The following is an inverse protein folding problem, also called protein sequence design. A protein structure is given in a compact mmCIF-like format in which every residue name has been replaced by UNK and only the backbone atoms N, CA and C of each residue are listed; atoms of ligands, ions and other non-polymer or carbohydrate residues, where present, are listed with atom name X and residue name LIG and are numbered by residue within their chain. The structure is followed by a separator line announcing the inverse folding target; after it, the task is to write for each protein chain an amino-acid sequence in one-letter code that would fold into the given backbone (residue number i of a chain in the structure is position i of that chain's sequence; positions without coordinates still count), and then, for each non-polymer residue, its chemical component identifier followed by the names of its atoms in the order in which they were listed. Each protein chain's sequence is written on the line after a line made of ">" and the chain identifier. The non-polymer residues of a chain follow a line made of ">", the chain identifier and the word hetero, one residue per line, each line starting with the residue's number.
data_IF_218522978715
#
_entry.id   IF_218522978715
#
_cell.length_a   1.000
_cell.length_b   1.000
_cell.length_c   1.000
_cell.angle_alpha   90.00
_cell.angle_beta   90.00
_cell.angle_gamma   90.00
#
_symmetry.space_group_name_H-M   'P 1'
#
loop_
_entity.id
_entity.type
_entity.pdbx_description
1 polymer ?
#
# COMPACT_ATOMS: atom_id res chain seq x y z
N UNK A 1 20.68 36.64 -61.49
CA UNK A 1 18.57 36.70 -61.92
C UNK A 1 18.23 34.95 -61.52
N UNK A 2 17.21 35.14 -60.38
CA UNK A 2 16.23 34.22 -59.94
C UNK A 2 15.23 34.34 -61.06
N UNK A 3 14.61 33.26 -61.44
CA UNK A 3 13.40 32.75 -61.68
C UNK A 3 12.00 32.60 -60.95
N UNK A 4 11.02 33.19 -61.03
CA UNK A 4 9.54 33.31 -59.63
C UNK A 4 8.84 31.90 -59.75
N UNK A 5 9.09 32.14 -58.86
CA UNK A 5 7.97 30.80 -58.31
C UNK A 5 6.30 31.24 -58.84
N UNK A 6 5.68 30.41 -59.61
CA UNK A 6 4.50 30.78 -60.51
C UNK A 6 3.58 29.94 -59.24
N UNK A 7 2.61 30.56 -58.83
CA UNK A 7 1.48 30.44 -58.09
C UNK A 7 0.26 29.19 -58.17
N UNK A 8 0.07 28.20 -56.94
CA UNK A 8 -0.73 26.93 -57.48
C UNK A 8 -2.04 27.63 -58.12
N UNK A 9 -2.50 27.27 -59.29
CA UNK A 9 -4.21 26.98 -59.20
C UNK A 9 -5.15 26.90 -58.19
N UNK A 10 -6.61 27.01 -58.23
CA UNK A 10 -7.98 26.48 -57.52
C UNK A 10 -8.42 25.67 -58.36
N UNK A 11 -8.00 24.65 -57.35
CA UNK A 11 -9.33 22.90 -57.79
C UNK A 11 -10.53 23.25 -56.96
N UNK A 12 -11.75 23.65 -57.68
CA UNK A 12 -12.79 23.61 -57.43
C UNK A 12 -13.08 21.82 -57.72
N UNK A 13 -13.76 21.15 -56.56
CA UNK A 13 -14.37 19.48 -56.16
C UNK A 13 -15.53 19.71 -56.03
N UNK A 14 -16.30 19.68 -56.98
CA UNK A 14 -18.27 19.59 -56.80
C UNK A 14 -18.65 18.40 -55.92
N UNK A 15 -19.39 19.29 -55.02
CA UNK A 15 -20.66 18.37 -54.30
C UNK A 15 -20.99 17.12 -54.50
N UNK A 16 -20.52 15.92 -53.92
CA UNK A 16 -21.67 14.61 -54.30
C UNK A 16 -22.28 14.76 -52.98
N UNK A 17 -24.01 14.91 -53.63
CA UNK A 17 -25.57 14.65 -52.82
C UNK A 17 -25.14 13.64 -51.72
N UNK A 18 -25.73 13.90 -50.65
CA UNK A 18 -25.74 13.14 -49.47
C UNK A 18 -27.31 13.75 -49.26
N UNK A 19 -27.92 12.94 -49.12
CA UNK A 19 -29.93 13.13 -48.36
C UNK A 19 -30.15 13.54 -47.39
N UNK A 20 -30.87 14.85 -47.50
CA UNK A 20 -31.54 15.36 -46.47
C UNK A 20 -32.86 14.26 -45.94
N UNK A 21 -33.34 14.47 -44.30
CA UNK A 21 -32.66 14.42 -43.46
C UNK A 21 -33.64 13.55 -42.11
N UNK A 22 -32.72 13.52 -41.34
CA UNK A 22 -33.35 12.38 -39.81
C UNK A 22 -34.10 13.16 -38.83
N UNK A 23 -34.35 14.37 -38.77
CA UNK A 23 -34.75 15.53 -38.04
C UNK A 23 -36.40 15.72 -38.07
N UNK A 24 -37.04 14.51 -38.88
CA UNK A 24 -38.51 14.24 -38.51
C UNK A 24 -38.95 13.07 -37.13
N UNK A 25 -38.33 12.58 -36.74
CA UNK A 25 -38.94 11.70 -35.46
C UNK A 25 -38.81 12.32 -34.01
N UNK A 26 -40.61 13.08 -33.77
CA UNK A 26 -40.26 12.90 -32.40
C UNK A 26 -41.38 12.00 -31.76
N UNK A 27 -40.50 10.59 -30.45
CA UNK A 27 -40.92 10.06 -30.09
C UNK A 27 -41.91 10.66 -28.61
N UNK A 28 -42.61 9.78 -28.31
CA UNK A 28 -43.94 10.19 -27.50
C UNK A 28 -43.72 10.57 -25.98
N UNK A 29 -44.89 11.13 -25.75
CA UNK A 29 -45.43 11.72 -24.11
C UNK A 29 -45.51 10.61 -23.10
N UNK A 30 -44.64 10.09 -22.79
CA UNK A 30 -44.70 8.27 -21.56
C UNK A 30 -43.32 8.60 -21.94
N UNK A 31 -43.08 8.69 -20.39
CA UNK A 31 -41.61 8.48 -19.50
C UNK A 31 -41.62 9.33 -18.48
N UNK A 32 -42.04 10.16 -18.19
CA UNK A 32 -41.84 10.70 -16.72
C UNK A 32 -43.12 10.26 -15.62
N UNK A 33 -41.77 9.61 -14.49
CA UNK A 33 -42.44 8.92 -13.47
C UNK A 33 -42.93 10.31 -12.96
N UNK A 34 -44.28 10.45 -12.64
CA UNK A 34 -44.61 11.44 -11.66
C UNK A 34 -44.62 10.65 -10.36
N UNK A 35 -45.12 11.58 -8.79
CA UNK A 35 -44.32 11.55 -7.69
C UNK A 35 -45.41 10.62 -7.12
N UNK A 36 -44.93 9.45 -6.04
CA UNK A 36 -45.42 9.25 -5.28
C UNK A 36 -45.90 7.61 -5.01
N UNK A 37 -45.31 6.42 -4.41
CA UNK A 37 -45.46 5.54 -3.89
C UNK A 37 -45.57 4.15 -4.01
N UNK A 38 -45.09 2.94 -3.43
CA UNK A 38 -43.73 2.48 -2.56
C UNK A 38 -44.07 0.90 -3.45
N UNK A 39 -43.46 -0.21 -3.23
CA UNK A 39 -42.96 -1.37 -2.40
C UNK A 39 -42.02 -2.79 -2.78
N UNK A 40 -40.76 -3.06 -2.87
CA UNK A 40 -40.93 -4.30 -1.85
C UNK A 40 -41.05 -5.58 -2.28
N UNK A 41 -39.73 -6.48 -2.38
CA UNK A 41 -39.49 -7.75 -1.87
C UNK A 41 -39.13 -8.78 -3.03
N UNK A 42 -37.95 -9.15 -2.80
CA UNK A 42 -37.12 -10.58 -2.92
C UNK A 42 -37.52 -11.15 -3.79
N UNK A 43 -35.52 -12.11 -3.66
CA UNK A 43 -35.65 -13.03 -5.08
C UNK A 43 -34.08 -13.05 -5.72
N UNK A 44 -33.58 -13.94 -5.15
CA UNK A 44 -32.08 -14.47 -5.67
C UNK A 44 -31.91 -14.12 -7.13
N UNK A 45 -31.06 -13.36 -7.60
CA UNK A 45 -30.20 -14.24 -9.23
C UNK A 45 -28.84 -12.92 -9.02
N UNK A 46 -28.08 -13.27 -9.43
CA UNK A 46 -26.90 -11.84 -9.63
C UNK A 46 -26.71 -11.24 -11.66
N UNK A 47 -27.09 -10.23 -11.46
CA UNK A 47 -26.84 -9.57 -12.57
C UNK A 47 -25.60 -9.39 -13.19
N UNK A 48 -25.72 -9.50 -14.14
CA UNK A 48 -24.46 -9.21 -15.19
C UNK A 48 -23.80 -7.92 -15.32
N UNK A 49 -22.95 -7.48 -14.97
CA UNK A 49 -22.51 -5.91 -15.30
C UNK A 49 -22.29 -5.53 -16.66
N UNK A 50 -23.20 -4.19 -17.17
CA UNK A 50 -23.49 -3.81 -18.14
C UNK A 50 -22.53 -2.21 -17.50
N UNK A 51 -22.04 -1.82 -18.17
CA UNK A 51 -21.55 -0.68 -18.08
C UNK A 51 -22.36 0.66 -18.88
N UNK A 52 -22.20 1.59 -18.07
CA UNK A 52 -23.28 3.05 -18.47
C UNK A 52 -22.03 4.11 -18.20
N UNK A 53 -21.87 4.68 -19.47
CA UNK A 53 -21.27 6.13 -19.40
C UNK A 53 -22.21 6.91 -19.76
N UNK A 54 -21.99 8.01 -18.59
CA UNK A 54 -22.98 9.14 -18.59
C UNK A 54 -22.48 10.68 -18.80
N UNK A 55 -23.15 10.86 -19.45
CA UNK A 55 -22.39 12.66 -19.58
C UNK A 55 -23.56 13.73 -19.07
N UNK A 56 -22.92 14.10 -17.96
CA UNK A 56 -23.73 15.78 -17.33
C UNK A 56 -22.66 16.46 -17.26
N UNK A 57 -23.15 17.99 -17.02
CA UNK A 57 -22.81 19.01 -16.63
C UNK A 57 -22.71 19.30 -15.46
N UNK A 58 -21.60 19.85 -14.44
CA UNK A 58 -21.35 19.33 -13.35
C UNK A 58 -22.26 20.24 -11.85
N UNK A 59 -23.75 20.66 -12.49
CA UNK A 59 -24.29 20.92 -11.01
C UNK A 59 -25.39 20.23 -10.62
N UNK A 60 -25.62 19.07 -11.37
CA UNK A 60 -26.53 17.95 -11.27
C UNK A 60 -25.99 16.45 -11.31
N UNK A 61 -25.20 15.89 -10.42
CA UNK A 61 -24.52 14.54 -9.98
C UNK A 61 -25.66 14.69 -8.58
N UNK A 62 -27.11 13.65 -8.76
CA UNK A 62 -27.81 13.80 -7.58
C UNK A 62 -27.70 12.78 -6.44
N UNK A 63 -27.68 13.18 -5.06
CA UNK A 63 -27.50 12.28 -3.90
C UNK A 63 -27.83 11.00 -3.84
N UNK A 64 -28.82 10.50 -4.68
CA UNK A 64 -28.90 8.94 -5.42
C UNK A 64 -28.40 8.50 -6.07
N UNK A 65 -27.17 8.57 -6.06
CA UNK A 65 -25.86 7.99 -7.27
C UNK A 65 -25.32 7.52 -6.69
N UNK A 66 -25.00 7.93 -5.27
CA UNK A 66 -24.10 7.44 -3.95
C UNK A 66 -24.56 6.04 -3.01
N UNK A 67 -25.50 6.03 -3.41
CA UNK A 67 -26.20 4.97 -2.35
C UNK A 67 -26.44 3.75 -2.98
N UNK A 68 -25.83 3.46 -4.01
CA UNK A 68 -25.76 1.65 -4.71
C UNK A 68 -24.36 1.05 -4.44
N UNK A 69 -24.10 0.17 -3.78
CA UNK A 69 -22.94 -0.68 -3.41
C UNK A 69 -22.19 -0.89 -4.85
N UNK A 70 -22.45 -1.26 -5.92
CA UNK A 70 -22.01 -2.03 -6.51
C UNK A 70 -21.95 -1.45 -8.45
N UNK A 71 -21.85 -0.20 -8.33
CA UNK A 71 -21.21 0.18 -9.73
C UNK A 71 -20.12 0.84 -10.14
N UNK A 72 -19.27 0.69 -10.92
CA UNK A 72 -17.88 1.13 -11.08
C UNK A 72 -18.11 2.53 -11.99
N UNK A 73 -17.42 3.55 -11.68
CA UNK A 73 -17.64 4.96 -12.27
C UNK A 73 -16.21 5.59 -12.74
N UNK A 74 -16.58 5.89 -14.26
CA UNK A 74 -15.83 5.82 -15.24
C UNK A 74 -16.05 7.78 -16.05
N UNK A 75 -15.04 8.48 -15.00
CA UNK A 75 -15.60 10.04 -16.21
C UNK A 75 -14.58 9.92 -17.45
N UNK A 76 -15.20 9.73 -18.42
CA UNK A 76 -15.01 10.34 -19.55
C UNK A 76 -15.20 11.58 -20.25
N UNK A 77 -14.44 12.28 -20.18
CA UNK A 77 -14.10 13.76 -20.91
C UNK A 77 -13.45 13.47 -21.93
N UNK A 78 -13.52 12.54 -23.30
CA UNK A 78 -13.11 12.53 -24.30
C UNK A 78 -14.32 13.39 -25.17
N UNK A 79 -15.08 13.61 -25.23
CA UNK A 79 -15.93 14.55 -26.50
C UNK A 79 -16.75 15.60 -25.98
N UNK A 80 -15.97 16.58 -26.26
CA UNK A 80 -17.04 17.98 -26.05
C UNK A 80 -15.48 18.36 -26.68
N UNK A 81 -15.81 18.51 -28.37
CA UNK A 81 -14.66 19.31 -29.10
C UNK A 81 -15.13 20.77 -28.88
N UNK A 82 -14.23 21.48 -27.82
CA UNK A 82 -14.02 22.77 -27.62
C UNK A 82 -13.49 23.21 -26.06
N UNK A 83 -12.46 22.54 -25.87
CA UNK A 83 -12.01 23.04 -24.51
C UNK A 83 -10.45 22.89 -24.70
N UNK A 84 -9.70 23.30 -25.43
CA UNK A 84 -8.49 24.44 -25.15
C UNK A 84 -7.16 24.27 -24.54
N UNK A 85 -6.14 24.63 -24.36
CA UNK A 85 -4.73 24.14 -23.88
C UNK A 85 -5.08 23.60 -21.94
N UNK A 86 -6.11 23.12 -21.71
CA UNK A 86 -5.61 23.09 -20.31
C UNK A 86 -5.53 21.98 -19.21
N UNK A 87 -5.69 20.79 -20.57
CA UNK A 87 -4.97 19.32 -19.62
C UNK A 87 -3.84 19.72 -19.39
N UNK A 88 -3.11 20.41 -18.31
CA UNK A 88 -1.89 19.86 -17.59
C UNK A 88 -2.50 20.11 -16.22
N UNK A 89 -2.11 18.25 -15.79
CA UNK A 89 -1.86 18.44 -14.22
C UNK A 89 -3.67 17.48 -13.84
N UNK A 90 -3.60 16.45 -14.80
CA UNK A 90 -5.04 15.77 -14.44
C UNK A 90 -4.48 14.02 -14.89
N UNK A 91 -4.67 13.14 -13.38
CA UNK A 91 -4.52 12.02 -13.13
C UNK A 91 -5.76 11.10 -13.20
N UNK A 92 -5.66 9.70 -14.07
CA UNK A 92 -6.52 8.68 -13.98
C UNK A 92 -6.68 7.25 -13.62
N UNK A 93 -7.69 7.42 -12.72
CA UNK A 93 -7.08 6.12 -12.11
C UNK A 93 -8.04 4.74 -12.41
N UNK A 94 -8.02 3.62 -12.53
CA UNK A 94 -8.51 2.46 -12.49
C UNK A 94 -8.26 1.86 -11.07
N UNK A 95 -9.69 1.34 -10.84
CA UNK A 95 -9.45 0.34 -9.53
C UNK A 95 -10.83 -0.09 -9.51
N UNK A 96 -10.87 -1.78 -9.82
CA UNK A 96 -11.55 -2.57 -9.23
C UNK A 96 -11.52 -3.41 -8.74
N UNK A 97 -12.16 -2.94 -7.29
CA UNK A 97 -12.15 -3.23 -6.19
C UNK A 97 -12.76 -2.78 -4.92
N UNK A 98 -14.00 -3.83 -4.36
CA UNK A 98 -15.01 -3.21 -4.22
C UNK A 98 -14.88 -2.27 -2.43
N UNK A 99 -14.06 -3.18 -2.13
CA UNK A 99 -13.26 -2.48 -0.35
C UNK A 99 -12.39 -1.38 -0.68
N UNK A 100 -11.51 -1.26 -1.57
CA UNK A 100 -10.36 -0.64 -2.11
C UNK A 100 -10.70 1.24 -1.72
N UNK A 101 -10.02 1.37 -0.99
CA UNK A 101 -9.97 3.20 -0.99
C UNK A 101 -8.83 3.63 -1.89
N UNK A 102 -9.03 4.57 -2.48
CA UNK A 102 -8.11 5.41 -3.26
C UNK A 102 -8.20 7.00 -2.79
N UNK A 103 -6.94 7.66 -2.54
CA UNK A 103 -7.10 8.63 -2.07
C UNK A 103 -5.37 9.22 -3.08
N UNK A 104 -6.59 10.26 -4.03
CA UNK A 104 -5.60 10.87 -4.84
C UNK A 104 -5.17 12.32 -4.62
N UNK A 105 -5.26 12.89 -3.67
CA UNK A 105 -4.64 13.74 -3.51
C UNK A 105 -4.38 14.12 -1.87
N UNK A 106 -2.53 13.13 -1.93
CA UNK A 106 -1.92 13.16 -0.71
C UNK A 106 -1.59 14.77 0.30
N UNK A 107 -2.17 15.30 -0.56
CA UNK A 107 -1.43 16.80 0.09
C UNK A 107 -2.16 17.34 1.20
N UNK A 108 -3.47 16.72 1.37
CA UNK A 108 -4.32 16.90 2.54
C UNK A 108 -4.93 16.07 3.24
N UNK A 109 -4.37 15.06 3.35
CA UNK A 109 -4.17 13.75 4.54
C UNK A 109 -3.56 14.57 5.67
N UNK A 110 -4.26 14.69 7.02
CA UNK A 110 -3.82 14.77 8.48
C UNK A 110 -3.16 13.99 8.91
N UNK A 111 -2.59 13.70 9.65
CA UNK A 111 -1.86 13.27 10.35
C UNK A 111 -3.51 12.27 10.83
N UNK A 112 -4.23 12.85 11.44
CA UNK A 112 -5.51 12.16 11.78
C UNK A 112 -5.99 11.34 10.71
N UNK A 113 -6.31 11.63 9.37
CA UNK A 113 -6.65 10.49 8.21
C UNK A 113 -5.56 9.59 8.15
N UNK A 114 -4.70 10.04 8.30
CA UNK A 114 -3.55 8.52 7.95
C UNK A 114 -3.62 7.57 9.14
N UNK A 115 -3.65 8.32 10.61
CA UNK A 115 -4.23 7.45 11.27
C UNK A 115 -5.42 6.41 11.35
N UNK A 116 -6.24 6.86 11.00
CA UNK A 116 -7.51 6.19 10.80
C UNK A 116 -7.07 4.78 9.48
N UNK A 117 -6.77 5.68 7.93
CA UNK A 117 -6.02 4.80 7.24
C UNK A 117 -5.53 3.54 7.50
N UNK A 118 -4.70 3.31 8.21
CA UNK A 118 -3.37 2.92 9.13
C UNK A 118 -4.14 1.82 10.58
N UNK A 119 -5.39 2.51 10.85
CA UNK A 119 -5.92 2.21 12.11
C UNK A 119 -5.66 0.07 12.44
N UNK A 120 -5.42 0.05 13.82
CA UNK A 120 -5.30 -1.67 14.10
C UNK A 120 -6.78 -1.76 14.80
N UNK A 121 -7.31 -2.69 14.67
CA UNK A 121 -8.49 -3.16 15.64
C UNK A 121 -7.44 -3.81 16.85
N UNK A 122 -7.71 -3.26 17.72
CA UNK A 122 -7.28 -3.82 18.80
C UNK A 122 -7.97 -5.08 19.68
N UNK A 123 -8.81 -5.56 19.18
CA UNK A 123 -9.43 -6.92 19.26
C UNK A 123 -9.02 -8.03 18.52
N UNK A 124 -8.52 -7.85 17.15
CA UNK A 124 -7.36 -8.43 16.01
C UNK A 124 -6.06 -8.57 16.03
N UNK A 125 -5.75 -9.51 16.40
CA UNK A 125 -4.14 -8.98 16.40
C UNK A 125 -3.88 -9.31 14.66
N UNK A 126 -2.66 -8.40 14.23
CA UNK A 126 -1.89 -8.30 12.81
C UNK A 126 -1.04 -8.73 12.74
N UNK A 127 0.14 -8.93 11.68
CA UNK A 127 0.96 -9.18 11.47
C UNK A 127 1.48 -8.24 9.93
N UNK A 128 2.05 -7.04 10.25
CA UNK A 128 1.68 -5.94 8.83
C UNK A 128 3.06 -6.33 8.97
N UNK A 129 3.62 -6.29 7.73
CA UNK A 129 4.76 -5.79 7.01
C UNK A 129 5.00 -4.72 6.19
N UNK A 130 5.86 -3.84 6.40
CA UNK A 130 6.74 -2.82 5.62
C UNK A 130 7.41 -2.82 5.08
N UNK A 131 7.69 -2.05 4.30
CA UNK A 131 8.82 -1.67 3.03
C UNK A 131 8.45 -0.94 2.24
N UNK A 132 10.17 -0.13 1.50
CA UNK A 132 9.90 0.27 0.02
C UNK A 132 10.91 -0.20 -0.58
N UNK A 133 10.22 -0.07 -1.92
CA UNK A 133 10.62 -0.78 -2.72
C UNK A 133 10.44 0.03 -4.01
N UNK A 134 11.63 0.36 -5.26
CA UNK A 134 12.01 0.94 -6.49
C UNK A 134 10.98 0.89 -7.16
N UNK A 135 10.13 0.97 -8.38
CA UNK A 135 9.45 0.87 -9.57
C UNK A 135 9.88 -0.67 -10.48
N UNK A 136 11.44 -0.76 -9.96
CA UNK A 136 11.59 -2.52 -10.51
C UNK A 136 11.82 -3.03 -9.11
N UNK A 137 11.25 -2.94 -8.65
CA UNK A 137 10.74 -4.05 -7.26
C UNK A 137 12.11 -4.51 -6.86
N UNK A 138 13.27 -3.30 -6.08
CA UNK A 138 14.22 -3.48 -5.78
C UNK A 138 14.09 -2.71 -4.02
N UNK A 139 14.34 -3.38 -2.85
CA UNK A 139 14.59 -2.75 -1.83
C UNK A 139 15.53 -2.19 -0.87
N UNK A 140 16.49 -2.55 -1.82
CA UNK A 140 18.08 -1.62 -1.48
C UNK A 140 18.58 -0.71 -2.83
N UNK A 141 18.89 -0.03 -2.53
CA UNK A 141 19.89 0.63 -3.50
C UNK A 141 21.36 0.18 -3.74
N UNK A 142 22.00 0.87 -4.68
CA UNK A 142 23.16 0.02 -5.14
C UNK A 142 24.08 0.12 -4.01
N UNK A 143 24.08 1.12 -3.05
CA UNK A 143 24.92 0.73 -1.97
C UNK A 143 24.49 0.21 -1.00
N UNK A 144 23.64 -0.79 -1.27
CA UNK A 144 22.53 -1.74 -0.34
C UNK A 144 21.76 -1.06 0.98
N UNK A 145 21.55 -0.15 0.86
CA UNK A 145 20.54 0.50 1.87
C UNK A 145 19.28 0.88 1.32
N UNK A 146 18.33 0.83 1.92
CA UNK A 146 16.70 1.17 1.76
C UNK A 146 16.52 2.32 1.89
N UNK A 147 17.26 3.36 3.03
CA UNK A 147 17.07 4.68 3.07
C UNK A 147 16.96 5.58 2.08
N UNK A 148 17.46 5.00 0.63
CA UNK A 148 17.90 6.21 -0.33
C UNK A 148 16.56 6.23 -1.04
N UNK A 149 15.90 5.16 -1.15
CA UNK A 149 14.70 4.55 -1.68
C UNK A 149 13.58 5.38 -0.95
N UNK A 150 13.84 5.69 0.44
CA UNK A 150 12.23 6.42 0.64
C UNK A 150 12.52 7.91 0.94
N UNK A 151 11.12 8.29 0.97
CA UNK A 151 10.98 9.68 0.80
C UNK A 151 10.00 10.37 2.01
N UNK A 152 10.05 11.44 1.65
CA UNK A 152 9.54 11.90 3.50
C UNK A 152 8.01 11.78 4.11
N UNK A 153 7.47 11.85 2.67
CA UNK A 153 6.32 11.39 2.89
C UNK A 153 5.67 9.19 3.69
N UNK A 154 7.29 8.73 2.68
CA UNK A 154 7.31 7.70 3.29
C UNK A 154 7.80 7.07 4.83
N UNK A 155 8.81 8.09 5.22
CA UNK A 155 8.90 8.42 6.48
C UNK A 155 8.15 8.80 7.61
N UNK A 156 7.40 9.26 7.14
CA UNK A 156 6.18 9.75 7.95
C UNK A 156 5.15 8.81 8.32
N UNK A 157 4.92 7.46 6.98
CA UNK A 157 3.68 6.12 7.08
C UNK A 157 4.89 5.42 7.66
N UNK A 158 6.27 5.59 7.92
CA UNK A 158 6.53 4.17 8.63
C UNK A 158 7.34 4.50 9.80
N UNK A 159 6.99 6.17 10.45
CA UNK A 159 6.89 6.64 12.09
C UNK A 159 5.03 6.23 12.67
N UNK A 160 4.47 6.42 11.42
CA UNK A 160 3.08 6.06 12.08
C UNK A 160 2.39 4.29 11.87
N UNK A 161 3.54 3.63 11.43
CA UNK A 161 3.49 1.99 11.25
C UNK A 161 3.69 1.56 12.38
N UNK A 162 5.06 2.19 13.40
CA UNK A 162 5.64 2.22 14.03
C UNK A 162 5.06 2.26 15.64
N UNK A 163 4.43 3.36 15.47
CA UNK A 163 3.43 4.49 16.93
C UNK A 163 2.28 3.21 16.94
N UNK A 164 1.78 3.08 15.76
CA UNK A 164 1.32 1.30 15.90
C UNK A 164 1.41 0.25 16.68
N UNK A 165 2.43 -0.08 16.39
CA UNK A 165 3.20 -1.33 16.55
C UNK A 165 3.03 -1.67 18.18
N UNK A 166 3.21 -2.74 18.51
CA UNK A 166 3.54 -3.09 20.06
C UNK A 166 4.82 -3.93 19.72
N UNK A 167 5.24 -4.65 18.82
CA UNK A 167 6.52 -5.21 18.20
C UNK A 167 6.99 -5.07 16.93
N UNK A 168 7.90 -4.88 16.75
CA UNK A 168 8.80 -4.38 15.15
C UNK A 168 9.58 -5.59 15.29
N UNK A 169 9.62 -6.95 14.24
CA UNK A 169 10.30 -7.68 13.91
C UNK A 169 11.40 -7.37 12.84
N UNK A 170 12.56 -7.54 12.83
CA UNK A 170 14.15 -7.25 11.82
C UNK A 170 14.61 -8.59 11.92
N UNK A 171 15.38 -8.55 10.43
CA UNK A 171 15.96 -9.47 10.56
C UNK A 171 17.55 -9.45 10.68
N UNK A 172 18.61 -10.26 11.23
CA UNK A 172 19.65 -9.57 11.78
C UNK A 172 20.70 -9.17 10.74
N UNK A 173 20.59 -9.93 9.24
CA UNK A 173 21.07 -9.36 8.15
C UNK A 173 20.78 -7.70 8.62
N UNK A 174 19.47 -7.06 8.51
CA UNK A 174 18.75 -6.29 7.80
C UNK A 174 20.04 -4.94 9.26
N UNK A 175 19.86 -5.38 10.56
CA UNK A 175 20.51 -5.08 11.65
C UNK A 175 21.56 -4.84 11.34
N UNK A 176 22.66 -5.63 10.38
CA UNK A 176 24.36 -5.71 10.42
C UNK A 176 24.26 -4.52 9.17
N UNK A 177 23.39 -4.46 7.84
CA UNK A 177 23.66 -3.84 6.94
C UNK A 177 23.05 -2.61 7.46
N UNK A 178 22.28 -2.36 8.21
CA UNK A 178 21.94 -0.63 7.96
C UNK A 178 21.94 0.16 9.14
N UNK A 179 22.97 -0.75 10.17
CA UNK A 179 23.36 -0.31 11.65
C UNK A 179 22.06 0.03 12.39
N UNK A 180 21.05 -1.03 12.15
CA UNK A 180 19.75 -0.69 12.88
C UNK A 180 19.69 -0.18 14.23
N UNK A 181 19.12 0.71 14.58
CA UNK A 181 18.81 1.35 15.91
C UNK A 181 17.72 0.92 16.75
N UNK A 182 17.73 1.60 17.96
CA UNK A 182 16.19 1.22 18.69
C UNK A 182 14.68 1.73 17.53
N UNK A 183 13.73 1.58 17.70
CA UNK A 183 13.06 1.69 16.35
C UNK A 183 12.18 2.84 17.14
N UNK A 184 13.03 4.16 17.23
CA UNK A 184 12.26 5.71 17.67
C UNK A 184 10.66 5.96 16.62
N UNK A 185 10.17 6.51 17.57
CA UNK A 185 9.24 7.45 16.60
C UNK A 185 9.56 8.58 16.45
N UNK A 186 9.69 9.33 14.95
CA UNK A 186 10.08 10.18 14.62
C UNK A 186 9.38 11.50 14.51
N UNK A 187 8.28 11.42 15.28
CA UNK A 187 7.62 12.42 15.47
C UNK A 187 6.70 12.86 16.89
N UNK A 188 6.54 13.52 17.81
CA UNK A 188 6.40 13.60 19.00
C UNK A 188 4.37 13.64 18.93
N UNK A 189 4.23 14.04 17.85
CA UNK A 189 2.27 13.73 18.13
C UNK A 189 1.90 12.55 18.03
N UNK A 190 2.59 11.66 17.34
CA UNK A 190 2.69 10.13 17.49
C UNK A 190 3.15 9.52 18.49
N UNK A 191 4.09 9.40 18.96
CA UNK A 191 4.28 9.47 20.65
C UNK A 191 3.49 9.57 21.67
N UNK A 192 3.42 11.37 21.87
CA UNK A 192 1.95 11.37 22.55
C UNK A 192 1.18 10.75 22.68
N UNK A 193 0.11 10.18 21.27
CA UNK A 193 -1.09 9.51 20.90
C UNK A 193 -0.80 8.13 21.55
N UNK A 194 0.63 7.05 21.08
CA UNK A 194 0.86 6.26 21.59
C UNK A 194 1.15 5.78 23.16
N UNK A 195 1.33 7.03 23.82
CA UNK A 195 1.26 7.17 25.17
C UNK A 195 0.25 6.94 25.94
N UNK A 196 -0.72 8.12 25.75
CA UNK A 196 -1.98 8.40 25.79
C UNK A 196 -3.03 6.45 25.39
N UNK A 197 -2.91 6.02 24.53
CA UNK A 197 -3.20 4.63 24.17
C UNK A 197 -2.58 4.08 25.53
N UNK A 198 -1.66 3.75 26.39
CA UNK A 198 -1.32 3.33 27.39
C UNK A 198 0.13 2.02 27.46
N UNK A 199 0.54 2.21 25.60
CA UNK A 199 1.68 1.85 24.85
C UNK A 199 3.04 2.13 25.61
N UNK A 200 3.93 1.45 25.41
CA UNK A 200 5.26 1.41 25.87
C UNK A 200 6.28 2.00 24.49
N UNK A 201 7.05 3.01 25.04
CA UNK A 201 7.74 3.83 23.60
C UNK A 201 9.23 3.42 23.84
N UNK A 202 10.54 2.96 23.28
CA UNK A 202 9.71 2.49 21.65
C UNK A 202 9.01 1.14 21.87
N UNK A 203 8.27 0.80 20.75
CA UNK A 203 7.60 -0.78 20.73
C UNK A 203 9.32 -1.46 20.57
N UNK A 204 8.82 -2.44 21.20
CA UNK A 204 9.44 -4.03 21.45
C UNK A 204 10.36 -4.21 20.37
N UNK A 205 11.87 -4.15 20.18
CA UNK A 205 12.55 -4.73 18.68
C UNK A 205 12.59 -6.00 19.13
N UNK A 206 11.89 -6.86 18.31
CA UNK A 206 12.53 -8.57 17.82
C UNK A 206 13.41 -8.77 16.65
N UNK A 207 14.75 -9.28 17.32
CA UNK A 207 15.61 -9.80 16.38
C UNK A 207 15.91 -11.24 15.87
N UNK A 208 15.64 -11.31 14.70
CA UNK A 208 15.66 -13.29 14.24
C UNK A 208 17.08 -13.17 14.18
N UNK A 209 18.12 -14.20 14.44
CA UNK A 209 19.11 -14.72 14.06
C UNK A 209 19.18 -15.98 14.17
N UNK A 210 19.53 -16.48 13.26
CA UNK A 210 19.51 -17.88 12.98
C UNK A 210 20.97 -18.71 13.51
N UNK A 211 21.95 -17.38 13.68
CA UNK A 211 23.45 -17.94 14.11
C UNK A 211 23.66 -17.18 15.26
N UNK A 212 23.09 -16.76 15.87
CA UNK A 212 23.43 -15.63 17.17
C UNK A 212 24.39 -14.71 17.05
N UNK A 213 24.84 -14.70 15.68
CA UNK A 213 25.61 -13.65 15.66
C UNK A 213 25.48 -12.19 15.04
N UNK A 214 25.08 -11.36 16.34
CA UNK A 214 25.02 -10.53 16.56
C UNK A 214 26.19 -9.45 17.77
N UNK A 215 26.84 -8.76 17.20
CA UNK A 215 27.56 -7.90 17.90
C UNK A 215 26.77 -7.31 19.00
N UNK A 216 27.17 -7.27 20.55
CA UNK A 216 26.83 -7.12 21.44
C UNK A 216 26.94 -6.10 21.87
N UNK A 217 27.56 -5.16 21.43
CA UNK A 217 28.15 -3.37 21.43
C UNK A 217 26.98 -2.83 20.60
N UNK A 218 25.82 -3.50 19.34
CA UNK A 218 24.86 -3.03 18.87
C UNK A 218 23.89 -1.66 19.50
N UNK A 219 23.61 -0.40 18.52
CA UNK A 219 22.82 0.39 19.33
C UNK A 219 21.60 0.07 20.16
N UNK A 220 21.07 -1.27 18.75
CA UNK A 220 19.79 -1.40 19.00
C UNK A 220 19.70 -3.21 20.26
N UNK A 221 21.01 -3.18 20.79
CA UNK A 221 20.56 -3.96 21.87
C UNK A 221 20.16 -3.45 23.31
N UNK A 222 19.02 -3.31 23.31
CA UNK A 222 18.67 -3.25 25.15
C UNK A 222 17.85 -3.43 25.54
N UNK A 223 17.24 -3.10 26.86
CA UNK A 223 16.30 -3.99 27.81
C UNK A 223 14.93 -3.79 27.06
N UNK A 224 14.71 -3.38 25.98
CA UNK A 224 13.59 -3.34 24.95
C UNK A 224 13.59 -4.54 24.06
N UNK A 225 14.73 -4.99 23.76
CA UNK A 225 15.06 -6.12 22.87
C UNK A 225 15.03 -7.32 23.16
N UNK A 226 14.57 -8.13 22.15
CA UNK A 226 14.36 -9.57 22.10
C UNK A 226 14.90 -10.39 21.21
N UNK A 227 15.66 -11.25 21.37
CA UNK A 227 16.88 -11.85 20.21
C UNK A 227 15.76 -13.41 20.36
N UNK A 228 15.44 -13.75 19.15
CA UNK A 228 15.24 -15.13 18.70
C UNK A 228 15.76 -15.93 17.76
N UNK A 229 16.46 -16.81 18.35
CA UNK A 229 17.05 -17.86 17.78
C UNK A 229 16.76 -19.53 17.77
N UNK A 230 17.00 -20.36 17.09
CA UNK A 230 17.26 -21.65 17.37
C UNK A 230 17.85 -22.38 18.49
N UNK A 231 17.63 -23.33 18.68
CA UNK A 231 17.99 -24.13 19.88
C UNK A 231 19.42 -24.58 19.74
N UNK A 232 19.50 -25.38 18.72
CA UNK A 232 21.15 -25.37 18.22
C UNK A 232 22.25 -24.15 17.91
N UNK A 233 21.53 -22.65 17.78
CA UNK A 233 23.04 -21.76 18.36
C UNK A 233 23.60 -21.84 18.70
N UNK A 234 24.87 -21.53 18.82
CA UNK A 234 26.16 -22.41 19.40
C UNK A 234 26.11 -21.24 20.68
N UNK A 235 26.35 -22.02 22.11
CA UNK A 235 26.25 -21.72 23.71
C UNK A 235 27.21 -20.40 23.75
N UNK A 236 28.00 -20.14 23.19
CA UNK A 236 29.02 -18.99 22.93
C UNK A 236 28.57 -17.86 22.90
N UNK A 237 27.93 -17.99 21.50
CA UNK A 237 27.13 -16.69 20.84
C UNK A 237 25.95 -16.02 21.92
N UNK A 238 25.20 -17.23 22.41
CA UNK A 238 24.24 -16.69 23.17
C UNK A 238 24.62 -16.01 24.57
N UNK A 239 25.74 -16.90 24.72
CA UNK A 239 26.18 -16.30 26.35
C UNK A 239 26.90 -14.96 26.24
N UNK A 240 27.14 -14.20 25.04
CA UNK A 240 27.10 -12.83 24.99
C UNK A 240 26.43 -12.12 25.33
N UNK A 241 25.38 -12.35 24.29
CA UNK A 241 24.03 -11.64 23.78
C UNK A 241 23.27 -11.58 25.36
N UNK A 242 22.95 -12.69 25.34
CA UNK A 242 22.10 -12.87 26.94
C UNK A 242 22.54 -12.19 28.28
N UNK A 243 23.87 -11.06 28.31
CA UNK A 243 24.42 -9.95 29.13
C UNK A 243 23.91 -9.04 29.05
N UNK A 244 23.57 -8.71 27.48
CA UNK A 244 22.54 -7.46 26.96
C UNK A 244 21.21 -7.31 26.79
N UNK A 245 20.43 -8.37 26.31
CA UNK A 245 19.22 -8.28 26.12
C UNK A 245 18.52 -10.07 26.11
N UNK A 246 17.52 -9.95 26.34
CA UNK A 246 16.32 -11.44 26.14
C UNK A 246 16.57 -11.84 25.53
N UNK A 247 17.21 -13.32 25.69
CA UNK A 247 17.47 -14.50 23.88
C UNK A 247 16.66 -15.33 24.43
N UNK A 248 15.32 -15.58 23.81
CA UNK A 248 14.57 -16.89 23.65
C UNK A 248 15.21 -17.72 22.37
N UNK A 249 15.17 -18.95 22.93
CA UNK A 249 15.73 -20.35 21.97
C UNK A 249 14.07 -21.01 21.31
N UNK A 250 14.16 -20.89 20.42
CA UNK A 250 13.29 -21.30 19.69
C UNK A 250 13.41 -23.42 19.70
N UNK A 251 12.12 -24.13 19.90
CA UNK A 251 13.20 -25.44 20.28
C UNK A 251 14.03 -26.46 18.42
N UNK A 252 12.90 -25.67 17.62
CA UNK A 252 13.53 -26.33 16.05
C UNK A 252 14.87 -25.42 15.77
N UNK A 253 15.64 -26.30 14.30
CA UNK A 253 16.61 -25.28 13.79
C UNK A 253 15.90 -24.35 12.74
N UNK A 254 14.79 -24.75 12.59
CA UNK A 254 13.80 -23.89 11.38
C UNK A 254 13.05 -22.82 12.36
N UNK A 255 12.87 -21.66 12.03
CA UNK A 255 12.80 -20.53 12.81
C UNK A 255 10.74 -20.59 12.40
N UNK A 256 10.07 -21.38 13.29
CA UNK A 256 8.59 -20.94 13.08
C UNK A 256 8.21 -19.62 13.46
N UNK A 257 7.68 -19.01 12.41
CA UNK A 257 7.08 -17.59 12.66
C UNK A 257 5.73 -17.78 13.62
N UNK A 258 4.59 -18.40 13.43
CA UNK A 258 3.94 -18.83 14.33
C UNK A 258 4.08 -19.14 15.36
N UNK A 259 5.02 -19.99 16.16
CA UNK A 259 5.81 -19.72 17.53
C UNK A 259 5.92 -18.40 17.91
N UNK A 260 6.73 -17.71 17.04
CA UNK A 260 7.47 -16.56 17.45
C UNK A 260 6.29 -15.18 17.49
N UNK A 261 5.17 -14.98 16.89
CA UNK A 261 4.17 -14.48 16.89
C UNK A 261 3.29 -14.98 18.19
N UNK A 262 3.20 -16.02 18.19
CA UNK A 262 2.07 -16.62 19.57
C UNK A 262 2.90 -16.40 21.03
N UNK A 263 4.22 -16.44 20.90
CA UNK A 263 5.02 -16.06 21.77
C UNK A 263 5.00 -14.45 22.63
N UNK A 264 4.90 -13.67 21.17
CA UNK A 264 4.58 -12.34 21.50
C UNK A 264 2.95 -11.99 21.98
N UNK A 265 2.14 -12.84 21.24
CA UNK A 265 0.59 -12.30 21.49
C UNK A 265 0.34 -12.85 23.26
N UNK A 266 1.42 -14.16 23.54
CA UNK A 266 1.20 -14.26 24.95
C UNK A 266 1.82 -12.99 25.80
N UNK A 267 2.61 -12.18 25.01
CA UNK A 267 2.93 -11.12 26.10
C UNK A 267 2.33 -9.91 25.98
N UNK A 268 0.81 -9.86 25.45
CA UNK A 268 0.15 -8.96 25.32
C UNK A 268 0.57 -8.00 23.90
N UNK A 269 1.44 -8.05 23.22
CA UNK A 269 2.37 -7.77 21.93
C UNK A 269 1.35 -8.15 20.73
N UNK A 270 0.54 -7.61 20.61
CA UNK A 270 -0.61 -8.14 19.28
C UNK A 270 -0.81 -7.46 18.12
N UNK A 271 0.19 -6.34 17.44
CA UNK A 271 0.41 -5.32 16.70
C UNK A 271 1.65 -5.98 16.40
N UNK A 272 1.78 -6.33 15.75
CA UNK A 272 3.52 -6.55 14.91
C UNK A 272 3.81 -6.10 13.37
N UNK A 273 4.60 -5.31 13.63
CA UNK A 273 5.28 -4.99 12.67
C UNK A 273 6.34 -5.42 12.31
N UNK A 274 6.84 -6.14 10.58
CA UNK A 274 7.81 -6.83 10.13
C UNK A 274 8.35 -5.16 9.12
N UNK A 275 9.93 -5.20 9.77
CA UNK A 275 10.58 -4.18 9.26
C UNK A 275 12.01 -5.07 8.00
N UNK A 276 11.27 -6.15 7.84
CA UNK A 276 12.76 -7.04 7.63
C UNK A 276 13.42 -6.83 5.99
N UNK A 277 14.24 -7.39 5.80
CA UNK A 277 14.93 -7.58 4.44
C UNK A 277 14.52 -8.97 4.03
N UNK A 278 14.60 -9.26 2.42
CA UNK A 278 14.02 -9.84 1.35
C UNK A 278 14.14 -11.29 1.80
N UNK A 279 14.88 -11.98 2.44
CA UNK A 279 14.67 -13.32 3.07
C UNK A 279 13.98 -13.26 4.39
N UNK A 280 13.58 -12.41 5.08
CA UNK A 280 13.12 -12.17 6.45
C UNK A 280 11.10 -12.36 5.57
N UNK A 281 11.05 -11.11 5.00
CA UNK A 281 9.99 -11.23 4.35
C UNK A 281 9.18 -12.70 3.52
N UNK A 282 10.07 -13.13 2.56
CA UNK A 282 9.71 -14.09 1.55
C UNK A 282 9.41 -15.63 2.77
N UNK A 283 10.32 -15.40 3.83
CA UNK A 283 10.28 -16.96 4.95
C UNK A 283 9.00 -16.66 5.67
N UNK A 284 8.26 -15.42 6.04
CA UNK A 284 6.99 -15.26 6.50
C UNK A 284 5.99 -15.34 5.81
N UNK A 285 6.13 -14.60 4.05
CA UNK A 285 5.14 -15.12 3.43
C UNK A 285 4.88 -16.68 2.92
N UNK A 286 5.78 -17.45 2.93
CA UNK A 286 5.85 -18.93 2.52
C UNK A 286 5.47 -19.66 3.97
N UNK A 287 5.41 -19.04 5.36
CA UNK A 287 4.34 -19.80 6.18
C UNK A 287 3.18 -19.18 6.59
N UNK A 288 2.50 -18.12 5.71
CA UNK A 288 1.36 -17.67 5.62
C UNK A 288 1.30 -16.82 6.95
N UNK A 289 2.30 -16.14 7.74
CA UNK A 289 2.46 -15.53 8.90
C UNK A 289 2.48 -13.90 8.87
N UNK A 290 2.01 -13.22 7.70
CA UNK A 290 1.49 -11.91 7.07
C UNK A 290 0.25 -11.63 6.62
N UNK A 291 -0.25 -10.85 7.60
CA UNK A 291 -1.74 -10.81 7.11
C UNK A 291 -1.82 -9.10 6.20
N UNK A 292 -0.86 -8.11 6.46
CA UNK A 292 -1.11 -7.04 5.59
C UNK A 292 0.66 -6.66 5.21
N UNK A 293 0.32 -6.56 4.26
CA UNK A 293 1.43 -5.76 3.26
C UNK A 293 1.59 -4.23 2.91
N UNK A 294 2.38 -3.87 3.90
CA UNK A 294 2.42 -2.45 3.61
C UNK A 294 3.26 -1.91 2.57
N UNK A 295 3.26 -1.50 1.47
CA UNK A 295 4.60 -1.41 -0.15
C UNK A 295 4.20 0.05 -0.53
N UNK A 296 5.87 1.13 0.12
CA UNK A 296 5.71 2.07 -0.79
C UNK A 296 6.33 1.76 -1.85
N UNK A 297 6.09 2.76 -3.21
CA UNK A 297 6.61 2.20 -4.79
C UNK A 297 7.09 3.74 -4.84
N UNK A 298 8.60 3.50 -4.21
CA UNK A 298 9.23 4.79 -4.93
C UNK A 298 9.94 5.18 -6.58
N UNK A 299 9.79 6.43 -6.29
CA UNK A 299 9.70 7.18 -8.57
C UNK A 299 11.61 6.47 -8.80
N UNK A 300 12.15 5.46 -8.61
CA UNK A 300 13.56 5.10 -8.55
C UNK A 300 13.34 3.74 -9.67
N UNK A 301 14.50 3.68 -10.36
CA UNK A 301 15.25 2.45 -10.78
C UNK A 301 16.29 2.26 -10.40
N UNK A 302 16.64 1.22 -9.69
CA UNK A 302 18.12 0.43 -9.23
C UNK A 302 18.36 -0.78 -10.13
N UNK A 303 17.88 -0.93 -10.63
CA UNK A 303 18.41 -2.18 -11.83
C UNK A 303 19.02 -3.22 -10.97
N UNK A 304 19.74 -4.52 -11.55
CA UNK A 304 20.25 -5.56 -10.76
C UNK A 304 20.95 -5.57 -9.80
N UNK A 305 21.46 -4.32 -9.85
CA UNK A 305 22.37 -4.18 -8.73
C UNK A 305 21.54 -4.07 -6.84
N UNK A 306 20.55 -4.21 -7.14
CA UNK A 306 19.65 -3.65 -5.43
C UNK A 306 18.89 -5.22 -5.24
N UNK A 307 18.73 -5.50 -4.12
CA UNK A 307 17.93 -6.57 -3.54
C UNK A 307 16.44 -6.77 -4.41
N UNK A 308 15.98 -7.82 -4.86
CA UNK A 308 14.40 -8.01 -4.87
C UNK A 308 13.90 -8.03 -4.09
N UNK A 309 12.64 -7.36 -3.52
CA UNK A 309 11.17 -7.37 -2.99
C UNK A 309 11.12 -8.75 -2.31
N UNK A 310 11.27 -9.65 -2.81
CA UNK A 310 11.62 -11.25 -2.27
C UNK A 310 12.07 -12.08 -2.96
N UNK A 311 13.01 -12.76 -2.22
CA UNK A 311 14.34 -13.92 -2.74
C UNK A 311 13.77 -15.01 -2.80
N UNK A 312 12.03 -15.76 -2.52
CA UNK A 312 11.35 -16.98 -3.04
C UNK A 312 10.06 -16.33 -2.55
N UNK A 313 8.83 -17.14 -3.20
CA UNK A 313 7.59 -17.07 -2.48
C UNK A 313 7.18 -17.77 -2.90
N UNK A 314 6.41 -19.01 -2.01
CA UNK A 314 5.62 -20.26 -2.36
C UNK A 314 4.30 -19.44 -3.06
N UNK A 315 3.88 -20.45 -4.89
CA UNK A 315 2.48 -20.39 -5.33
C UNK A 315 1.46 -20.25 -4.06
N UNK A 316 0.62 -19.47 -4.13
CA UNK A 316 -0.86 -19.39 -3.12
C UNK A 316 -1.01 -18.31 -2.43
N UNK A 317 -0.42 -17.34 -2.26
CA UNK A 317 -0.42 -16.12 -1.57
C UNK A 317 -1.35 -14.84 -2.46
N UNK A 318 -2.10 -15.20 -2.03
CA UNK A 318 -3.50 -14.01 -3.40
C UNK A 318 -3.02 -12.41 -2.11
N UNK A 319 -3.05 -11.19 -2.96
CA UNK A 319 -2.64 -9.94 -2.51
C UNK A 319 -3.95 -9.02 -2.76
N UNK A 320 -5.18 -8.35 -2.21
CA UNK A 320 -6.26 -8.00 -2.13
C UNK A 320 -5.62 -6.27 -1.78
N UNK A 321 -6.28 -5.68 -2.43
CA UNK A 321 -5.63 -3.99 -2.54
C UNK A 321 -6.34 -3.26 -1.50
N UNK A 322 -6.39 -3.36 -0.04
CA UNK A 322 -7.16 -2.49 0.90
C UNK A 322 -7.02 -1.46 0.58
N UNK A 323 -6.09 0.16 0.58
CA UNK A 323 -5.99 0.94 0.06
C UNK A 323 -4.79 1.12 -0.91
N UNK A 324 -4.89 2.90 -1.74
CA UNK A 324 -3.78 3.19 -2.09
C UNK A 324 -3.60 4.80 -1.85
N UNK A 325 -2.45 5.03 -1.41
CA UNK A 325 -2.61 6.77 -1.65
C UNK A 325 -1.25 6.81 -2.49
N UNK A 326 -1.76 8.17 -3.53
CA UNK A 326 -0.78 8.57 -4.30
C UNK A 326 0.21 10.18 -4.05
N UNK A 327 1.13 10.07 -3.10
CA UNK A 327 2.08 11.33 -4.00
C UNK A 327 2.25 11.57 -4.84
N UNK A 328 2.67 13.14 -5.08
CA UNK A 328 3.15 13.53 -6.28
C UNK A 328 3.95 12.55 -6.74
N UNK A 329 5.26 11.53 -6.46
CA UNK A 329 5.76 10.78 -7.11
C UNK A 329 6.00 9.36 -6.29
N UNK A 330 5.42 8.88 -5.70
CA UNK A 330 4.79 8.20 -4.97
C UNK A 330 3.57 7.52 -4.54
N UNK A 331 3.87 5.84 -4.39
CA UNK A 331 2.72 5.39 -4.05
C UNK A 331 2.66 4.34 -2.43
N UNK A 332 1.77 4.77 -2.21
CA UNK A 332 1.54 4.01 -0.36
C UNK A 332 0.54 2.96 -1.26
N UNK A 333 0.99 1.72 -0.71
CA UNK A 333 -0.14 0.43 -0.72
C UNK A 333 -0.23 -0.51 0.37
N UNK A 334 -1.50 -0.30 0.37
CA UNK A 334 -1.77 -1.34 1.79
C UNK A 334 -2.49 -2.55 0.96
N UNK A 335 -1.70 -3.79 1.00
CA UNK A 335 -2.90 -4.90 0.74
C UNK A 335 -2.77 -5.88 1.87
N UNK A 336 -4.02 -6.83 1.73
CA UNK A 336 -4.19 -7.88 2.67
C UNK A 336 -4.08 -8.96 1.68
N UNK A 337 -2.56 -9.98 2.69
CA UNK A 337 -2.87 -11.14 2.10
C UNK A 337 -3.75 -12.12 2.86
N UNK A 338 -4.86 -13.18 1.21
CA UNK A 338 -5.26 -13.93 1.29
C UNK A 338 -5.13 -14.92 1.25
N UNK A 339 -4.94 -15.97 2.18
CA UNK A 339 -4.43 -17.77 1.83
C UNK A 339 -5.86 -18.25 0.77
N UNK A 340 -5.13 -19.15 0.15
CA UNK A 340 -5.82 -19.95 -0.14
C UNK A 340 -6.91 -20.67 0.47
#
# INVERSE_FOLDING_TARGET
>A
PRQPVRPLSRLRVKSPQWPRPWWQFRPPSSLLPRPGQRLVGLGHSRPALTPVALRAPLPCIPHALLSSPNRLYALDLATTASIGPVCQGVSVYLLRAPETTLITDPLDLSLADLQQLYAVDEALPIVRANLVASLDGQISAADGRSQSLSTEDDRLIFALLRSLSDAIIVGAQTVRAEQYKMPVIAREELVVAREESGRENPPVLVIISRSGQLDPTLECLKQQTIVITPSTTPTEAIAALTKVVEVVQLPSEEISFHQIISLLRDRGLTQILVEGGAALLSAMLEQQAIDELCLTLSPQLVGAQGQPLVDGVAAGSSLELAHLVAAPNCLFTRYRVVGD
#
